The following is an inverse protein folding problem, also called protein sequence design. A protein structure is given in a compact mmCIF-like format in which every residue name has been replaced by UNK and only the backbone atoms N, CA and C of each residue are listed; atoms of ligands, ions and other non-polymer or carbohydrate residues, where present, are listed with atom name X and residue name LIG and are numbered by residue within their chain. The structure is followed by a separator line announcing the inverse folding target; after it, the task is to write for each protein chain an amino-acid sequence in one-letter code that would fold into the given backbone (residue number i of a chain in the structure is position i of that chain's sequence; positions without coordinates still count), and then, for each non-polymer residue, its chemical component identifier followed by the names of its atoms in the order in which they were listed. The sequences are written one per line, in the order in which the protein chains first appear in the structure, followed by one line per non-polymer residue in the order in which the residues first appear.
data_IF_033920204987
#
_entry.id   IF_033920204987
#
_cell.length_a   1.000
_cell.length_b   1.000
_cell.length_c   1.000
_cell.angle_alpha   90.00
_cell.angle_beta   90.00
_cell.angle_gamma   90.00
#
_symmetry.space_group_name_H-M   'P 1'
#
loop_
_entity.id
_entity.type
_entity.pdbx_description
1 polymer ?
#
# COMPACT_ATOMS: atom_id res chain seq x y z
N UNK A 1 -11.31 -4.53 14.97
CA UNK A 1 -10.81 -5.76 14.16
C UNK A 1 -10.22 -5.21 13.00
N UNK A 2 -9.20 -6.17 12.49
CA UNK A 2 -8.30 -6.26 11.43
C UNK A 2 -8.66 -5.34 10.37
N UNK A 3 -8.00 -4.92 9.54
CA UNK A 3 -8.20 -4.53 8.27
C UNK A 3 -7.85 -4.90 7.66
N UNK A 4 -8.21 -5.87 6.19
CA UNK A 4 -7.40 -6.66 5.43
C UNK A 4 -7.21 -5.87 3.81
N UNK A 5 -6.04 -5.13 3.15
CA UNK A 5 -5.86 -4.84 2.06
C UNK A 5 -5.70 -5.83 1.52
N UNK A 6 -6.23 -6.19 0.01
CA UNK A 6 -6.07 -6.94 -0.74
C UNK A 6 -5.79 -6.54 -2.04
N UNK A 7 -4.72 -6.84 -3.07
CA UNK A 7 -4.31 -6.49 -4.45
C UNK A 7 -4.37 -7.51 -4.94
N UNK A 8 -4.88 -8.04 -6.01
CA UNK A 8 -4.87 -9.48 -6.91
C UNK A 8 -4.80 -10.64 -5.85
N UNK A 9 -3.72 -11.54 -5.65
CA UNK A 9 -3.93 -12.42 -4.71
C UNK A 9 -2.59 -11.89 -3.43
N UNK A 10 -2.35 -11.03 -3.07
CA UNK A 10 -1.53 -10.48 -2.41
C UNK A 10 -2.89 -10.01 -1.21
N UNK A 11 -2.12 -10.35 0.27
CA UNK A 11 -3.84 -10.03 1.17
C UNK A 11 -2.70 -9.21 2.19
N UNK A 12 -2.98 -8.29 2.65
CA UNK A 12 -1.76 -7.87 3.72
C UNK A 12 -3.06 -6.77 4.73
N UNK A 13 -2.38 -7.44 6.24
CA UNK A 13 -3.05 -6.86 7.33
C UNK A 13 -2.77 -5.20 7.60
N UNK A 14 -3.88 -4.37 7.81
CA UNK A 14 -3.16 -2.96 7.32
C UNK A 14 -2.33 -2.35 8.89
N UNK A 15 -2.44 -3.31 9.91
CA UNK A 15 -1.85 -3.13 11.20
C UNK A 15 -0.63 -3.30 11.11
N UNK A 16 -0.38 -4.28 10.07
CA UNK A 16 1.35 -4.59 9.70
C UNK A 16 2.11 -4.29 9.02
N UNK A 17 1.34 -3.23 8.52
CA UNK A 17 1.89 -2.21 7.05
C UNK A 17 2.76 -1.50 7.84
N UNK A 18 3.84 -1.11 7.64
CA UNK A 18 5.21 0.06 8.67
C UNK A 18 5.35 1.35 7.83
N UNK A 19 4.93 0.84 6.53
CA UNK A 19 5.01 2.30 5.87
C UNK A 19 4.65 2.22 4.20
N UNK A 20 4.33 2.99 3.39
CA UNK A 20 3.74 2.94 1.84
C UNK A 20 4.27 4.09 1.51
N UNK A 21 4.73 4.25 -0.08
CA UNK A 21 5.70 4.95 -0.47
C UNK A 21 5.40 4.72 -2.19
N UNK A 22 5.10 6.28 -2.50
CA UNK A 22 5.50 6.52 -4.34
C UNK A 22 6.52 6.43 -4.94
N UNK A 23 7.19 5.48 -5.38
CA UNK A 23 8.73 6.11 -5.42
C UNK A 23 8.56 6.75 -6.89
N UNK A 24 10.15 7.84 -6.52
CA UNK A 24 9.95 9.46 -7.33
C UNK A 24 10.39 8.74 -9.11
N UNK A 25 10.69 7.51 -9.02
CA UNK A 25 11.06 7.20 -10.53
C UNK A 25 9.82 6.33 -11.15
N UNK A 26 8.87 5.89 -9.98
CA UNK A 26 7.80 5.60 -11.13
C UNK A 26 6.27 5.66 -10.10
N UNK A 27 5.95 7.04 -10.72
CA UNK A 27 4.61 7.15 -10.03
C UNK A 27 3.20 6.54 -10.18
N UNK A 28 3.13 5.56 -11.00
CA UNK A 28 1.99 4.01 -10.88
C UNK A 28 2.61 3.18 -10.24
N UNK A 29 3.61 3.03 -9.36
CA UNK A 29 3.69 2.11 -8.53
C UNK A 29 3.50 2.35 -6.78
N UNK A 30 3.22 1.17 -6.30
CA UNK A 30 3.03 1.74 -4.86
C UNK A 30 3.61 0.51 -4.08
N UNK A 31 4.87 0.88 -3.44
CA UNK A 31 5.39 -0.06 -2.44
C UNK A 31 5.36 0.40 -1.41
N UNK A 32 4.77 -1.31 -0.69
CA UNK A 32 3.82 -1.20 1.17
C UNK A 32 4.93 -1.90 1.63
N UNK A 33 5.24 -1.82 2.83
CA UNK A 33 6.23 -1.66 3.49
C UNK A 33 5.91 -2.54 4.71
N UNK A 34 6.47 -3.86 5.27
CA UNK A 34 5.84 -4.55 6.47
C UNK A 34 7.11 -5.05 7.53
N UNK A 35 6.97 -5.69 7.82
CA UNK A 35 7.85 -6.26 8.51
C UNK A 35 8.55 -7.41 7.74
N UNK A 36 8.38 -7.95 6.53
CA UNK A 36 8.71 -8.80 5.76
C UNK A 36 10.03 -8.10 5.64
N UNK A 37 11.30 -8.81 4.75
CA UNK A 37 12.36 -8.20 4.48
C UNK A 37 12.29 -7.17 2.69
N UNK A 38 11.17 -7.97 2.26
CA UNK A 38 11.18 -7.39 0.92
C UNK A 38 9.80 -6.78 1.09
N UNK A 39 9.62 -5.48 0.64
CA UNK A 39 8.30 -4.47 -0.23
C UNK A 39 7.69 -5.13 -1.04
N UNK A 40 6.08 -5.10 -0.82
CA UNK A 40 5.24 -5.51 -1.65
C UNK A 40 5.11 -4.42 -2.64
N UNK A 41 5.21 -4.63 -4.12
CA UNK A 41 4.90 -3.68 -4.96
C UNK A 41 3.68 -3.58 -5.84
N UNK A 42 2.91 -2.50 -5.81
CA UNK A 42 1.62 -2.96 -6.64
C UNK A 42 1.58 -1.61 -7.65
N UNK A 43 1.48 -2.44 -9.28
CA UNK A 43 1.23 -1.79 -10.10
C UNK A 43 0.84 -0.93 -10.80
N UNK A 44 0.01 -0.07 -10.73
CA UNK A 44 -1.51 0.43 -11.29
C UNK A 44 -1.12 1.14 -12.13
N UNK A 45 -2.39 1.11 -13.86
CA UNK A 45 -2.16 1.97 -14.95
C UNK A 45 -2.04 2.96 -14.97
N UNK A 46 -2.23 4.31 -13.82
CA UNK A 46 -1.96 5.42 -14.06
C UNK A 46 -1.61 5.93 -12.80
N UNK A 47 -0.70 7.37 -12.68
CA UNK A 47 -0.36 7.67 -11.53
C UNK A 47 -1.67 8.25 -10.86
N UNK A 48 -2.76 8.81 -11.07
CA UNK A 48 -4.26 8.95 -10.67
C UNK A 48 -4.45 7.38 -9.24
N UNK A 49 -4.14 6.73 -10.25
CA UNK A 49 -4.71 5.27 -9.67
C UNK A 49 -3.75 4.88 -8.48
N UNK A 50 -2.52 5.24 -8.71
CA UNK A 50 -1.65 5.21 -7.48
C UNK A 50 -1.47 5.81 -6.63
N UNK A 51 -1.86 6.78 -6.61
CA UNK A 51 -2.20 7.83 -5.52
C UNK A 51 -3.34 7.57 -5.18
N UNK A 52 -4.37 7.62 -5.54
CA UNK A 52 -5.42 6.84 -4.73
C UNK A 52 -5.27 5.56 -3.88
N UNK A 53 -4.85 4.99 -4.50
CA UNK A 53 -4.39 3.67 -3.47
C UNK A 53 -3.47 3.99 -2.39
N UNK A 54 -2.22 4.66 -2.73
CA UNK A 54 -2.16 5.06 -1.72
C UNK A 54 -2.80 5.73 -0.50
N UNK A 55 -3.57 6.71 -0.80
CA UNK A 55 -4.54 7.56 -0.06
C UNK A 55 -5.22 6.58 0.92
N UNK A 56 -5.76 5.83 0.37
CA UNK A 56 -6.45 4.91 0.76
C UNK A 56 -5.85 3.55 1.70
N UNK A 57 -4.77 3.78 1.39
CA UNK A 57 -3.99 2.90 2.64
C UNK A 57 -3.64 3.42 3.71
N UNK A 58 -3.16 4.87 3.52
CA UNK A 58 -2.52 5.40 4.41
C UNK A 58 -3.87 5.87 5.51
N UNK A 59 -5.32 6.44 5.14
CA UNK A 59 -6.23 6.19 5.78
C UNK A 59 -6.67 5.21 6.56
N UNK A 60 -6.11 3.66 5.96
CA UNK A 60 -6.68 2.64 6.65
C UNK A 60 -5.98 2.88 8.16
N UNK A 61 -4.38 2.89 7.74
CA UNK A 61 -3.41 3.17 8.73
C UNK A 61 -3.90 4.03 9.64
N UNK A 62 -4.19 5.26 9.58
CA UNK A 62 -4.74 6.23 10.15
C UNK A 62 -5.75 5.84 11.36
N UNK A 63 -7.03 4.94 10.66
CA UNK A 63 -7.91 4.26 11.46
C UNK A 63 -7.66 3.34 12.46
N UNK A 64 -6.01 2.66 11.97
CA UNK A 64 -5.89 1.69 13.25
C UNK A 64 -5.41 1.93 14.09
N UNK A 65 -4.57 3.40 13.99
CA UNK A 65 -4.08 3.87 15.64
C UNK A 65 -5.15 4.43 16.57
#
# INVERSE_FOLDING_TARGET
MARIFTNGNVAIRVHDIVAVDIPDNDDRCVAVYTQHPTPFTFDCERNEAAQSLYDSIVDDMKREL
#
